data_IF_258180016159
#
_entry.id   IF_258180016159
#
_cell.length_a   1.000
_cell.length_b   1.000
_cell.length_c   1.000
_cell.angle_alpha   90.00
_cell.angle_beta   90.00
_cell.angle_gamma   90.00
#
_symmetry.space_group_name_H-M   'P 1'
#
loop_
_entity.id
_entity.type
_entity.pdbx_description
1 polymer ?
#
# COMPACT_ATOMS: atom_id res chain seq x y z
N UNK A 1 2.51 5.42 22.97
CA UNK A 1 2.64 6.52 21.89
C UNK A 1 2.47 5.74 20.91
N UNK A 2 2.23 5.75 19.27
CA UNK A 2 2.16 5.20 17.87
C UNK A 2 3.48 5.34 18.13
N UNK A 3 4.08 4.20 17.11
CA UNK A 3 5.76 5.06 16.26
C UNK A 3 4.62 6.31 15.15
N UNK A 4 5.32 7.23 15.09
CA UNK A 4 5.67 8.57 13.95
C UNK A 4 5.96 7.96 12.68
N UNK A 5 4.64 7.78 12.17
CA UNK A 5 5.71 7.03 10.55
C UNK A 5 5.59 8.50 9.89
N UNK A 6 6.63 8.51 9.05
CA UNK A 6 7.24 9.55 8.51
C UNK A 6 7.63 9.32 7.18
N UNK A 7 7.11 9.72 5.51
CA UNK A 7 7.35 9.37 4.77
C UNK A 7 8.77 10.44 4.10
N UNK A 8 9.32 9.62 3.38
CA UNK A 8 10.47 10.08 2.74
C UNK A 8 10.26 10.56 1.43
N UNK A 9 11.08 10.21 0.42
CA UNK A 9 10.85 10.54 -1.23
C UNK A 9 10.10 9.98 -2.10
N UNK A 10 10.27 8.64 -1.27
CA UNK A 10 9.35 7.95 -1.95
C UNK A 10 8.87 6.37 -1.14
N UNK A 11 7.75 7.07 -0.66
CA UNK A 11 7.08 6.68 1.14
C UNK A 11 8.04 6.21 1.97
N UNK A 12 7.26 5.48 2.86
CA UNK A 12 7.97 4.85 4.07
C UNK A 12 8.96 3.75 3.80
N UNK A 13 10.07 3.63 4.99
CA UNK A 13 10.70 2.36 4.85
C UNK A 13 11.19 2.50 6.49
N UNK A 14 11.19 1.31 6.89
CA UNK A 14 11.38 0.72 8.43
C UNK A 14 11.91 0.03 8.58
N UNK A 15 12.73 -1.08 9.87
CA UNK A 15 13.29 -2.12 9.99
C UNK A 15 11.96 -2.96 10.46
N UNK A 16 12.05 -4.51 10.12
CA UNK A 16 10.75 -5.30 9.95
C UNK A 16 11.13 -5.62 11.76
N UNK A 17 9.43 -5.69 11.87
CA UNK A 17 9.32 -6.04 13.44
C UNK A 17 9.88 -5.26 14.80
N UNK A 18 10.90 -4.25 14.08
CA UNK A 18 10.68 -2.75 15.22
C UNK A 18 9.36 -1.81 14.93
N UNK A 19 10.08 -0.97 14.05
CA UNK A 19 8.93 -0.06 12.90
C UNK A 19 8.20 -0.54 12.00
N UNK A 20 8.89 -1.28 11.05
CA UNK A 20 7.74 -1.94 9.93
C UNK A 20 6.73 -3.33 10.92
N UNK A 21 6.06 -3.36 11.02
CA UNK A 21 5.03 -3.58 11.49
C UNK A 21 3.50 -4.29 10.96
N UNK A 22 2.63 -5.04 11.58
CA UNK A 22 1.39 -5.01 10.20
C UNK A 22 0.81 -3.48 10.97
N UNK A 23 0.45 -3.23 11.98
CA UNK A 23 -0.03 -2.15 11.96
C UNK A 23 0.05 -0.82 11.62
N UNK A 24 1.53 -0.77 11.71
CA UNK A 24 2.22 -0.02 10.91
C UNK A 24 2.15 0.75 9.46
N UNK A 25 1.97 -0.86 9.17
CA UNK A 25 1.65 -1.57 7.70
C UNK A 25 0.09 -0.39 7.38
N UNK A 26 -0.22 -1.25 8.03
CA UNK A 26 -2.25 -0.93 7.59
C UNK A 26 -2.86 0.60 8.29
N UNK A 27 -1.98 1.65 9.10
CA UNK A 27 -1.53 2.87 9.45
C UNK A 27 -1.61 2.97 8.08
N UNK A 28 -0.47 3.03 7.35
CA UNK A 28 -0.08 3.64 5.87
C UNK A 28 -1.24 3.18 4.86
N UNK A 29 -1.58 2.28 4.77
CA UNK A 29 -2.68 1.72 3.53
C UNK A 29 -4.09 2.44 4.25
N UNK A 30 -4.80 2.26 4.98
CA UNK A 30 -5.53 3.41 5.45
C UNK A 30 -5.46 4.81 5.32
N UNK A 31 -3.93 5.33 5.33
CA UNK A 31 -4.12 7.16 5.19
C UNK A 31 -3.79 7.27 3.20
N UNK A 32 -3.07 6.18 2.55
CA UNK A 32 -3.56 5.66 1.37
C UNK A 32 -4.89 5.69 0.78
N UNK A 33 -5.64 5.48 1.51
CA UNK A 33 -7.33 5.17 0.99
C UNK A 33 -8.14 6.05 1.66
N UNK A 34 -7.63 7.00 2.52
CA UNK A 34 -8.36 7.95 2.74
C UNK A 34 -7.98 9.39 1.84
N UNK A 35 -6.38 9.31 1.23
CA UNK A 35 -6.21 10.23 0.27
C UNK A 35 -6.58 9.67 -0.92
N UNK A 36 -7.03 8.21 -1.36
CA UNK A 36 -7.61 8.50 -2.75
C UNK A 36 -9.08 8.70 -2.58
N UNK A 37 -9.80 8.42 -1.87
CA UNK A 37 -11.20 8.70 -1.70
C UNK A 37 -11.13 10.68 -1.56
N UNK A 38 -10.11 10.99 -1.06
CA UNK A 38 -10.38 12.62 -1.34
C UNK A 38 -10.08 13.31 -2.22
N UNK A 39 -8.86 12.82 -3.58
CA UNK A 39 -8.66 12.70 -4.59
C UNK A 39 -9.65 12.18 -5.85
N UNK A 40 -10.39 11.70 -5.14
CA UNK A 40 -11.91 11.23 -6.11
C UNK A 40 -11.06 9.93 -7.08
N UNK A 41 -10.16 8.80 -6.64
CA UNK A 41 -9.34 8.19 -7.40
C UNK A 41 -9.94 6.72 -6.62
N UNK A 42 -10.34 6.42 -5.46
CA UNK A 42 -10.82 4.92 -4.91
C UNK A 42 -11.64 4.13 -5.59
N UNK A 43 -12.34 4.54 -6.51
CA UNK A 43 -13.15 3.87 -7.44
C UNK A 43 -12.73 3.45 -8.68
N UNK A 44 -11.05 3.86 -9.28
CA UNK A 44 -10.16 3.05 -10.04
C UNK A 44 -9.52 2.08 -9.71
N UNK A 45 -9.58 1.95 -8.34
CA UNK A 45 -8.89 0.93 -7.30
C UNK A 45 -7.29 0.83 -7.73
N UNK A 46 -6.73 -0.42 -6.60
CA UNK A 46 -4.72 0.11 -6.79
C UNK A 46 -4.30 -1.27 -7.15
N UNK A 47 -3.67 -1.28 -7.76
CA UNK A 47 -2.31 -2.34 -8.05
C UNK A 47 -1.54 -2.74 -6.64
N UNK A 48 -1.56 -4.02 -6.23
CA UNK A 48 -0.47 -4.13 -4.50
C UNK A 48 0.63 -5.08 -5.60
N UNK A 49 1.79 -5.07 -5.22
CA UNK A 49 2.50 -5.95 -5.11
C UNK A 49 4.01 -5.71 -4.55
N UNK A 50 5.01 -6.44 -4.41
CA UNK A 50 5.75 -7.03 -3.38
C UNK A 50 6.79 -7.60 -4.00
N UNK A 51 8.36 -6.89 -3.08
CA UNK A 51 9.02 -8.04 -3.62
C UNK A 51 9.24 -9.16 -2.88
N UNK A 52 10.98 -9.74 -2.42
CA UNK A 52 11.41 -11.24 -2.00
C UNK A 52 11.11 -10.95 -0.88
N UNK A 53 11.34 -9.94 0.09
CA UNK A 53 11.55 -9.31 1.44
C UNK A 53 10.91 -10.35 2.39
N UNK A 54 11.25 -10.56 3.39
CA UNK A 54 10.65 -11.48 4.73
C UNK A 54 9.31 -10.81 5.09
N UNK A 55 8.24 -11.50 4.62
CA UNK A 55 6.77 -11.53 4.77
C UNK A 55 6.35 -10.40 3.86
N UNK A 56 7.04 -9.86 2.92
CA UNK A 56 6.35 -8.81 2.33
C UNK A 56 5.10 -9.30 1.52
N UNK A 57 4.84 -10.40 0.95
CA UNK A 57 3.95 -11.32 0.22
C UNK A 57 2.69 -11.08 1.64
N UNK A 58 2.44 -11.68 3.12
CA UNK A 58 2.07 -10.91 3.71
C UNK A 58 1.81 -10.01 4.20
N UNK A 59 2.81 -8.61 4.30
CA UNK A 59 2.49 -7.24 4.42
C UNK A 59 1.48 -6.57 3.09
N UNK A 60 1.64 -6.77 1.81
CA UNK A 60 0.79 -6.90 0.63
C UNK A 60 -0.37 -7.27 1.16
N UNK A 61 -0.64 -8.68 1.49
CA UNK A 61 -2.03 -9.05 1.56
C UNK A 61 -3.00 -8.40 2.63
N UNK A 62 -1.98 -7.41 3.85
CA UNK A 62 -2.17 -6.85 5.14
C UNK A 62 -2.91 -5.44 4.34
N UNK A 63 -2.34 -4.60 3.53
CA UNK A 63 -2.11 -3.47 2.74
C UNK A 63 -3.94 -3.58 1.53
N UNK A 64 -3.62 -5.10 1.03
CA UNK A 64 -5.30 -5.20 0.58
C UNK A 64 -6.37 -5.10 1.53
N UNK A 65 -6.28 -6.17 2.14
CA UNK A 65 -7.74 -6.15 3.76
C UNK A 65 -7.70 -4.60 3.69
N UNK A 66 -6.81 -3.65 3.86
CA UNK A 66 -7.20 -2.20 3.99
C UNK A 66 -7.84 -1.60 3.23
N UNK A 67 -7.60 -2.11 2.27
CA UNK A 67 -8.27 -0.87 0.58
C UNK A 67 -9.44 -1.37 0.55
N UNK A 68 -9.77 -2.51 0.68
CA UNK A 68 -10.94 -3.68 0.57
C UNK A 68 -12.12 -3.33 1.68
N UNK A 69 -11.58 -2.81 3.01
CA UNK A 69 -12.27 -2.66 3.81
C UNK A 69 -13.02 -1.18 3.03
N UNK A 70 -12.32 -0.45 2.99
CA UNK A 70 -12.62 0.92 2.39
C UNK A 70 -13.03 0.97 1.04
N UNK A 71 -13.33 0.10 0.59
CA UNK A 71 -14.80 0.15 -1.22
C UNK A 71 -13.42 0.29 -2.27
N UNK A 72 -12.31 -0.08 -1.99
CA UNK A 72 -11.62 0.24 -2.81
C UNK A 72 -11.02 -1.40 -3.56
N UNK A 73 -11.23 -1.44 -4.94
CA UNK A 73 -11.04 -2.59 -5.40
C UNK A 73 -9.18 -2.83 -5.59
N UNK A 74 -8.69 -4.23 -5.25
CA UNK A 74 -7.34 -3.84 -5.19
C UNK A 74 -6.83 -5.46 -6.39
N UNK A 75 -6.24 -5.48 -7.17
CA UNK A 75 -4.97 -6.34 -8.17
C UNK A 75 -4.15 -6.83 -7.26
N UNK A 76 -4.24 -7.45 -6.59
CA UNK A 76 -3.15 -8.13 -5.68
C UNK A 76 -1.84 -9.12 -6.52
N UNK A 77 -0.94 -8.84 -6.57
CA UNK A 77 -0.45 -9.67 -7.74
C UNK A 77 0.03 -11.29 -7.39
N UNK A 78 0.53 -12.08 -8.26
CA UNK A 78 0.52 -13.63 -7.52
C UNK A 78 1.69 -13.96 -7.37
N UNK A 79 2.18 -13.50 -6.67
CA UNK A 79 3.54 -13.68 -6.22
C UNK A 79 4.49 -12.31 -6.47
N UNK A 80 6.13 -12.48 -6.16
CA UNK A 80 6.98 -11.39 -5.90
C UNK A 80 7.18 -10.49 -7.58
N UNK A 81 6.91 -9.40 -7.55
CA UNK A 81 7.02 -8.72 -8.82
C UNK A 81 7.26 -7.46 -8.87
N UNK A 82 8.30 -7.17 -9.79
CA UNK A 82 9.13 -5.91 -9.77
C UNK A 82 8.36 -4.95 -9.75
N UNK A 83 9.07 -3.30 -9.27
CA UNK A 83 8.07 -2.53 -9.48
C UNK A 83 7.81 -2.13 -10.66
N UNK A 84 8.58 -2.04 -11.87
CA UNK A 84 8.07 -1.59 -13.02
C UNK A 84 7.19 -2.23 -13.61
N UNK A 85 7.27 -3.60 -13.10
CA UNK A 85 5.63 -4.50 -13.61
C UNK A 85 4.61 -4.10 -13.00
N UNK A 86 4.78 -3.60 -11.62
CA UNK A 86 3.75 -3.06 -10.89
C UNK A 86 3.25 -1.53 -11.85
N UNK A 87 4.19 -0.94 -11.86
CA UNK A 87 4.01 0.71 -12.43
C UNK A 87 2.85 0.51 -13.87
N UNK A 88 3.55 -0.17 -14.48
CA UNK A 88 2.96 -0.86 -15.91
C UNK A 88 1.71 -1.20 -15.60
N UNK A 89 1.19 -2.33 -14.72
CA UNK A 89 0.33 -2.40 -14.55
C UNK A 89 -1.39 -1.46 -13.96
N UNK A 90 -0.85 -0.34 -13.49
CA UNK A 90 -1.31 0.95 -13.03
C UNK A 90 -2.10 1.38 -13.92
N UNK A 91 -1.32 1.50 -15.50
CA UNK A 91 -1.95 2.00 -16.56
C UNK A 91 -2.74 0.97 -16.97
N UNK A 92 -1.96 0.00 -17.23
CA UNK A 92 -3.34 -1.22 -17.71
C UNK A 92 -4.61 -1.39 -17.28
N UNK A 93 -4.74 -1.21 -16.02
CA UNK A 93 -5.64 -1.47 -15.27
C UNK A 93 -6.21 -0.06 -15.51
N UNK A 94 -6.04 1.36 -15.79
CA UNK A 94 -6.21 2.50 -15.34
C UNK A 94 -6.42 2.89 -13.77
N UNK A 95 -5.71 2.00 -13.04
CA UNK A 95 -5.82 2.48 -11.36
C UNK A 95 -5.58 3.30 -10.99
N UNK A 96 -6.14 3.97 -9.70
CA UNK A 96 -5.79 5.12 -8.85
C UNK A 96 -4.86 5.41 -8.72
N UNK A 97 -3.59 4.02 -8.64
CA UNK A 97 -2.77 3.86 -8.13
C UNK A 97 -2.12 2.84 -7.76
N UNK A 98 -0.81 2.68 -7.15
CA UNK A 98 -0.40 1.71 -6.56
C UNK A 98 0.14 1.43 -5.34
N UNK A 99 0.48 -0.11 -4.61
CA UNK A 99 1.18 0.03 -3.76
C UNK A 99 2.31 -0.69 -4.04
N UNK A 100 3.63 -0.20 -3.63
CA UNK A 100 4.61 -1.62 -4.00
C UNK A 100 5.27 -1.58 -2.41
N UNK A 101 5.52 -2.62 -1.82
CA UNK A 101 6.25 -3.50 -0.79
C UNK A 101 7.41 -3.91 -0.93
N UNK A 102 8.00 -2.52 -1.28
CA UNK A 102 9.62 -2.87 -1.03
C UNK A 102 10.86 -1.90 -0.14
N UNK A 103 12.11 -2.17 0.52
CA UNK A 103 12.31 -1.15 0.43
C UNK A 103 13.72 -1.18 -1.02
N UNK A 104 13.95 -1.44 -1.59
CA UNK A 104 14.44 -1.68 -3.16
C UNK A 104 15.61 -2.42 -2.18
N UNK A 105 17.21 -1.54 -2.81
CA UNK A 105 18.55 -2.02 -2.12
C UNK A 105 19.16 -1.92 -0.87
N UNK A 106 17.87 -1.27 0.07
CA UNK A 106 18.24 -1.49 1.50
C UNK A 106 18.50 -2.56 2.12
N UNK A 107 19.27 -2.97 2.99
CA UNK A 107 19.26 -4.02 3.87
C UNK A 107 18.19 -5.26 4.21
N UNK A 108 18.31 -6.36 4.02
CA UNK A 108 17.24 -7.42 4.02
C UNK A 108 16.10 -7.49 5.13
N UNK A 109 16.29 -6.67 6.43
CA UNK A 109 15.74 -6.57 7.48
C UNK A 109 14.87 -4.95 7.11
N UNK A 110 15.41 -4.50 6.77
CA UNK A 110 14.02 -3.32 6.15
C UNK A 110 12.98 -3.60 5.08
N UNK A 111 11.54 -3.28 4.99
CA UNK A 111 11.30 -3.37 4.40
C UNK A 111 10.44 -1.38 4.28
N UNK A 112 9.70 -1.24 3.17
CA UNK A 112 9.05 -0.10 2.17
C UNK A 112 7.44 -0.12 2.38
N UNK A 113 6.87 0.73 2.06
CA UNK A 113 5.46 1.19 2.01
C UNK A 113 5.91 2.76 0.79
N UNK A 114 5.67 2.10 -1.12
CA UNK A 114 5.81 2.88 -1.44
C UNK A 114 4.58 2.88 -2.38
N UNK A 115 4.09 4.41 -2.69
CA UNK A 115 2.92 4.57 -3.08
C UNK A 115 3.38 4.82 -4.66
N UNK A 116 2.49 4.56 -5.77
CA UNK A 116 2.44 5.21 -7.36
C UNK A 116 1.14 6.18 -7.88
N UNK A 117 1.51 7.25 -8.58
CA UNK A 117 0.14 7.88 -9.07
C UNK A 117 -0.62 7.12 -10.40
N UNK A 118 -1.48 7.50 -10.99
CA UNK A 118 -2.00 6.70 -11.96
C UNK A 118 -1.46 6.76 -13.12
N UNK A 119 -0.23 7.19 -13.36
CA UNK A 119 0.80 7.16 -14.36
C UNK A 119 1.76 6.64 -14.35
N UNK A 120 1.47 5.19 -13.08
CA UNK A 120 2.55 4.39 -12.97
C UNK A 120 3.54 5.31 -11.93
N UNK A 121 4.01 6.08 -11.90
CA UNK A 121 4.88 6.76 -11.55
C UNK A 121 5.01 6.83 -10.12
N UNK A 122 6.31 7.27 -9.34
CA UNK A 122 6.44 7.84 -8.12
C UNK A 122 5.32 8.58 -7.43
N UNK A 123 4.95 8.95 -6.07
CA UNK A 123 3.99 9.75 -6.38
C UNK A 123 4.35 10.69 -5.69
N UNK A 124 4.08 11.89 -6.02
CA UNK A 124 4.60 13.27 -5.93
C UNK A 124 5.22 13.87 -4.70
N UNK A 125 6.34 14.23 -4.17
CA UNK A 125 6.48 14.78 -2.19
C UNK A 125 5.29 15.68 -1.94
N UNK A 126 5.11 15.87 -2.44
CA UNK A 126 3.84 17.23 -2.16
C UNK A 126 2.57 16.10 -1.74
N UNK A 127 2.13 14.68 -2.65
CA UNK A 127 1.31 14.16 -2.45
C UNK A 127 1.20 13.22 -1.49
N UNK A 128 2.69 13.01 -0.71
CA UNK A 128 3.22 11.85 0.00
C UNK A 128 2.92 12.64 1.33
N UNK A 129 3.51 14.18 1.12
CA UNK A 129 2.55 14.65 2.49
C UNK A 129 1.38 14.76 3.19
N UNK A 130 0.31 14.98 2.24
CA UNK A 130 -1.37 14.64 1.92
C UNK A 130 -1.38 12.85 2.31
N UNK A 131 -0.71 12.11 1.71
CA UNK A 131 -1.26 10.38 2.61
C UNK A 131 -0.34 10.74 4.29
N UNK A 132 0.37 11.12 4.44
CA UNK A 132 1.08 10.89 5.72
C UNK A 132 0.54 11.91 6.63
N UNK A 133 -0.02 12.83 6.48
CA UNK A 133 -1.14 14.13 7.12
C UNK A 133 -2.14 13.41 7.47
N UNK A 134 -3.23 12.35 6.99
CA UNK A 134 -4.40 11.45 7.15
C UNK A 134 -3.73 10.21 7.71
N UNK A 135 -2.61 9.56 8.03
CA UNK A 135 -2.47 8.15 8.69
C UNK A 135 -3.09 8.66 9.88
N UNK A 136 -4.29 7.30 10.21
CA UNK A 136 -4.46 7.49 11.82
C UNK A 136 -3.95 6.51 12.82
N UNK A 137 -4.32 6.92 14.10
CA UNK A 137 -3.50 5.42 15.00
C UNK A 137 -4.46 4.24 14.68
N UNK A 138 -3.93 3.18 15.24
CA UNK A 138 -4.27 1.80 14.56
C UNK A 138 -6.11 1.42 14.90
N UNK A 139 -6.64 2.22 15.97
CA UNK A 139 -8.00 2.37 16.17
C UNK A 139 -8.99 2.71 14.88
N UNK A 140 -8.21 3.56 14.08
CA UNK A 140 -8.88 4.67 12.61
C UNK A 140 -8.95 3.09 11.34
N UNK A 141 -8.45 2.18 11.74
CA UNK A 141 -7.75 1.17 10.21
C UNK A 141 -9.46 0.43 10.43
N UNK A 142 -9.90 0.63 9.11
CA UNK A 142 -10.84 -0.66 8.78
C UNK A 142 -10.28 -1.51 7.92
N UNK A 143 -10.38 -2.90 8.25
CA UNK A 143 -9.88 -3.71 8.40
C UNK A 143 -10.63 -4.90 7.61
N UNK A 144 -10.90 -5.93 6.54
CA UNK A 144 -11.96 -6.91 6.64
C UNK A 144 -10.79 -8.12 6.24
N UNK A 145 -11.25 -9.45 6.29
CA UNK A 145 -10.04 -10.76 6.05
C UNK A 145 -10.20 -10.96 4.48
N UNK A 146 -8.86 -11.35 4.02
CA UNK A 146 -8.50 -11.25 3.15
C UNK A 146 -9.17 -12.73 2.31
N UNK A 147 -9.84 -13.26 2.67
CA UNK A 147 -10.70 -14.45 2.14
C UNK A 147 -12.02 -14.09 1.58
N UNK A 148 -12.44 -13.18 2.70
CA UNK A 148 -13.77 -12.79 2.60
C UNK A 148 -13.86 -11.52 1.65
N UNK A 149 -12.58 -10.68 1.52
CA UNK A 149 -12.28 -9.33 0.60
C UNK A 149 -12.58 -10.16 -1.24
N UNK A 150 -11.54 -11.58 -1.24
CA UNK A 150 -11.35 -12.19 -2.39
C UNK A 150 -13.00 -13.02 -3.22
N UNK A 151 -13.31 -13.07 -2.37
CA UNK A 151 -15.12 -13.77 -1.97
C UNK A 151 -15.96 -12.85 -2.27
N UNK A 152 -15.69 -11.27 -2.10
CA UNK A 152 -16.53 -10.54 -2.51
C UNK A 152 -16.07 -9.76 -3.82
N UNK A 153 -14.86 -10.29 -4.51
CA UNK A 153 -14.65 -9.86 -5.58
C UNK A 153 -13.79 -8.52 -5.53
N UNK A 154 -13.52 -7.87 -4.44
CA UNK A 154 -12.90 -6.97 -3.84
C UNK A 154 -11.40 -6.83 -3.99
N UNK A 155 -10.99 -8.00 -4.22
CA UNK A 155 -9.26 -8.49 -4.24
C UNK A 155 -9.37 -9.32 -5.26
N UNK A 156 -9.11 -9.22 -6.55
CA UNK A 156 -8.34 -10.17 -7.57
C UNK A 156 -7.09 -10.09 -7.42
N UNK A 157 -6.62 -11.82 -7.78
CA UNK A 157 -5.10 -12.14 -8.22
C UNK A 157 -4.59 -12.12 -9.58
#
# INVERSE_FOLDING_TARGET
MSTAIKFGTDGWRARIAEDYTFDNLRRCAQGFATYLHNEGLAGKGVVIGHDKRFHADNFAAAAAEVLAANGIHVWLTDGATPTPTISYAVVDKQAGGAINITASHNPPEDCGFKVRDPLGGALAPAALKKVEAVIPEIDGVKRMRLDDAMSDGMVTK
#
